data_IF_455579080176
#
_entry.id   IF_455579080176
#
_cell.length_a   1.000
_cell.length_b   1.000
_cell.length_c   1.000
_cell.angle_alpha   90.00
_cell.angle_beta   90.00
_cell.angle_gamma   90.00
#
_symmetry.space_group_name_H-M   'P 1'
#
loop_
_entity.id
_entity.type
_entity.pdbx_description
1 polymer ?
#
# COMPACT_ATOMS: atom_id res chain seq x y z
N UNK A 1 4.86 -13.65 -1.36
CA UNK A 1 5.89 -13.52 -1.59
C UNK A 1 7.20 -13.86 -2.51
N UNK A 2 7.10 -14.83 -2.84
CA UNK A 2 7.85 -15.32 -4.04
C UNK A 2 7.51 -14.38 -5.53
N UNK A 3 5.82 -14.14 -5.71
CA UNK A 3 5.52 -13.07 -6.64
C UNK A 3 6.44 -11.92 -6.49
N UNK A 4 5.95 -11.05 -5.33
CA UNK A 4 7.01 -9.94 -5.81
C UNK A 4 8.29 -9.75 -5.28
N UNK A 5 8.73 -10.46 -4.98
CA UNK A 5 10.75 -11.05 -5.26
C UNK A 5 10.57 -10.97 -6.87
N UNK A 6 10.33 -11.72 -7.21
CA UNK A 6 10.29 -12.63 -8.72
C UNK A 6 10.03 -11.50 -10.01
N UNK A 7 8.90 -11.16 -9.59
CA UNK A 7 8.18 -9.76 -10.49
C UNK A 7 8.67 -8.29 -9.76
N UNK A 8 9.31 -7.99 -8.95
CA UNK A 8 9.95 -7.44 -8.98
C UNK A 8 11.25 -7.05 -9.83
N UNK A 9 12.15 -7.84 -9.79
CA UNK A 9 13.52 -9.07 -10.93
C UNK A 9 13.22 -8.66 -11.86
N UNK A 10 11.79 -9.30 -12.72
CA UNK A 10 11.60 -9.18 -13.83
C UNK A 10 11.21 -8.24 -14.37
N UNK A 11 10.62 -7.41 -13.64
CA UNK A 11 9.86 -5.65 -14.40
C UNK A 11 11.44 -5.15 -15.00
N UNK A 12 12.16 -5.15 -13.61
CA UNK A 12 13.48 -4.33 -13.60
C UNK A 12 14.13 -4.76 -14.98
N UNK A 13 14.18 -6.04 -14.86
CA UNK A 13 15.14 -6.86 -16.00
C UNK A 13 14.13 -6.45 -17.62
N UNK A 14 13.42 -7.12 -17.72
CA UNK A 14 12.50 -7.39 -19.13
C UNK A 14 11.71 -5.69 -19.40
N UNK A 15 11.16 -4.93 -18.11
CA UNK A 15 10.60 -3.49 -18.81
C UNK A 15 9.38 -3.91 -18.02
N UNK A 16 8.59 -2.71 -17.28
CA UNK A 16 7.76 -2.31 -16.25
C UNK A 16 6.54 -2.83 -17.46
N UNK A 17 6.27 -2.03 -18.36
CA UNK A 17 4.75 -2.67 -19.42
C UNK A 17 4.67 -4.08 -19.90
N UNK A 18 5.93 -5.00 -20.02
CA UNK A 18 5.80 -6.06 -20.56
C UNK A 18 5.79 -7.13 -19.39
N UNK A 19 6.02 -6.62 -17.91
CA UNK A 19 5.95 -8.23 -16.99
C UNK A 19 4.82 -7.39 -16.47
N UNK A 20 4.12 -6.27 -16.52
CA UNK A 20 2.28 -5.96 -16.50
C UNK A 20 1.90 -6.93 -17.07
N UNK A 21 1.86 -6.64 -18.60
CA UNK A 21 0.99 -7.58 -19.27
C UNK A 21 0.81 -8.99 -19.12
N UNK A 22 2.13 -9.58 -19.42
CA UNK A 22 2.32 -10.76 -19.00
C UNK A 22 1.82 -11.63 -17.73
N UNK A 23 1.75 -10.81 -16.76
CA UNK A 23 1.42 -11.48 -15.16
C UNK A 23 -0.02 -11.32 -15.22
N UNK A 24 -0.90 -9.89 -15.97
CA UNK A 24 -2.02 -9.55 -15.91
C UNK A 24 -3.13 -10.92 -16.58
N UNK A 25 -2.10 -11.03 -17.86
CA UNK A 25 -2.94 -12.12 -18.78
C UNK A 25 -2.79 -13.69 -18.30
N UNK A 26 -1.69 -13.48 -18.05
CA UNK A 26 -1.20 -14.89 -17.36
C UNK A 26 -2.02 -15.29 -15.93
N UNK A 27 -2.49 -14.32 -15.19
CA UNK A 27 -3.25 -14.39 -14.16
C UNK A 27 -4.47 -14.84 -14.24
N UNK A 28 -5.22 -14.37 -15.65
CA UNK A 28 -6.59 -14.29 -16.30
C UNK A 28 -6.86 -15.66 -17.06
N UNK A 29 -5.87 -15.96 -17.24
CA UNK A 29 -5.88 -17.35 -17.82
C UNK A 29 -5.53 -18.56 -16.52
N UNK A 30 -4.29 -18.63 -16.02
CA UNK A 30 -4.29 -19.28 -14.93
C UNK A 30 -6.14 -19.08 -13.73
N UNK A 31 -6.08 -17.92 -13.59
CA UNK A 31 -7.63 -17.75 -12.57
C UNK A 31 -8.88 -19.03 -13.21
N UNK A 32 -8.84 -18.53 -14.68
CA UNK A 32 -9.95 -19.22 -15.57
C UNK A 32 -9.90 -20.81 -15.19
N UNK A 33 -8.36 -21.37 -15.65
CA UNK A 33 -8.07 -23.01 -15.53
C UNK A 33 -8.46 -23.60 -13.79
N UNK A 34 -8.41 -22.13 -12.98
CA UNK A 34 -8.59 -23.39 -11.88
C UNK A 34 -10.25 -23.00 -11.47
N UNK A 35 -10.84 -22.78 -12.02
CA UNK A 35 -12.41 -23.27 -12.44
C UNK A 35 -12.93 -24.64 -12.89
N UNK A 36 -11.60 -25.26 -13.84
CA UNK A 36 -11.88 -26.42 -14.18
C UNK A 36 -11.40 -27.00 -13.43
N UNK A 37 -10.31 -27.30 -12.31
CA UNK A 37 -9.78 -28.08 -11.24
C UNK A 37 -10.69 -29.13 -11.10
N UNK A 38 -10.22 -30.47 -11.01
CA UNK A 38 -10.49 -31.61 -11.39
C UNK A 38 -10.73 -31.86 -9.87
N UNK A 39 -9.60 -31.35 -8.87
CA UNK A 39 -9.54 -31.85 -7.63
C UNK A 39 -8.82 -31.11 -6.79
N UNK A 40 -8.80 -31.25 -5.54
CA UNK A 40 -8.20 -29.92 -3.98
C UNK A 40 -6.95 -29.74 -4.92
N UNK A 41 -5.58 -30.72 -5.08
CA UNK A 41 -4.00 -30.65 -5.22
C UNK A 41 -3.91 -29.63 -5.97
N UNK A 42 -4.64 -29.93 -7.64
CA UNK A 42 -5.01 -29.11 -8.43
C UNK A 42 -5.12 -27.99 -8.38
N UNK A 43 -6.30 -27.62 -7.61
CA UNK A 43 -7.02 -25.98 -7.31
C UNK A 43 -6.10 -25.54 -6.52
N UNK A 44 -5.42 -26.14 -5.39
CA UNK A 44 -4.19 -25.07 -4.13
C UNK A 44 -2.86 -24.94 -5.26
N UNK A 45 -1.94 -25.88 -6.60
CA UNK A 45 -1.74 -25.82 -7.36
C UNK A 45 -1.63 -24.72 -8.20
N UNK A 46 -3.10 -24.28 -8.84
CA UNK A 46 -3.20 -23.42 -9.63
C UNK A 46 -3.36 -22.00 -9.05
N UNK A 47 -4.10 -22.04 -7.52
CA UNK A 47 -3.96 -20.66 -6.29
C UNK A 47 -3.00 -20.24 -6.15
N UNK A 48 -1.82 -21.16 -6.12
CA UNK A 48 -0.13 -20.07 -5.66
C UNK A 48 -0.09 -19.49 -6.68
N UNK A 49 0.16 -20.02 -7.72
CA UNK A 49 0.41 -19.11 -8.96
C UNK A 49 -0.39 -18.21 -9.21
N UNK A 50 -2.00 -18.13 -9.09
CA UNK A 50 -2.47 -17.11 -9.03
C UNK A 50 -2.19 -15.87 -8.51
N UNK A 51 -2.15 -16.26 -6.81
CA UNK A 51 -1.28 -15.63 -6.07
C UNK A 51 0.11 -14.76 -6.19
N UNK A 52 0.90 -15.70 -6.80
CA UNK A 52 2.11 -15.21 -7.44
C UNK A 52 1.99 -14.11 -8.37
N UNK A 53 1.07 -14.33 -9.69
CA UNK A 53 0.90 -13.45 -10.51
C UNK A 53 -0.01 -12.25 -9.95
N UNK A 54 -0.59 -12.37 -9.11
CA UNK A 54 -1.45 -11.16 -8.81
C UNK A 54 -0.66 -10.16 -7.58
N UNK A 55 0.70 -10.71 -7.35
CA UNK A 55 1.62 -9.82 -6.76
C UNK A 55 2.78 -9.23 -7.89
N UNK A 56 2.70 -9.80 -9.51
CA UNK A 56 3.52 -9.32 -10.36
C UNK A 56 2.27 -7.96 -10.38
N UNK A 57 0.84 -8.23 -11.47
CA UNK A 57 0.76 -7.37 -11.31
C UNK A 57 0.51 -6.31 -10.45
N UNK A 58 0.12 -5.99 -9.24
CA UNK A 58 0.13 -5.01 -7.93
C UNK A 58 1.64 -4.22 -8.03
N UNK A 59 2.54 -5.24 -7.95
CA UNK A 59 3.60 -4.81 -7.82
C UNK A 59 3.83 -3.26 -8.94
N UNK A 60 4.11 -3.86 -10.24
CA UNK A 60 4.43 -3.80 -11.47
C UNK A 60 3.81 -2.97 -11.43
N UNK A 61 2.39 -2.78 -11.39
CA UNK A 61 1.18 -1.83 -12.37
C UNK A 61 1.71 -0.14 -10.98
N UNK A 62 1.78 -0.76 -10.05
CA UNK A 62 1.80 0.77 -8.99
C UNK A 62 3.64 0.96 -9.46
N UNK A 63 4.44 0.35 -9.51
CA UNK A 63 5.77 1.17 -9.96
C UNK A 63 5.61 1.95 -11.19
N UNK A 64 5.10 1.36 -12.11
CA UNK A 64 4.92 1.68 -13.87
C UNK A 64 4.16 3.09 -13.61
N UNK A 65 2.83 3.33 -12.57
CA UNK A 65 2.32 4.49 -12.42
C UNK A 65 3.22 5.29 -11.18
N UNK A 66 3.73 5.51 -10.27
CA UNK A 66 4.77 6.06 -9.73
C UNK A 66 5.39 6.63 -10.39
N UNK A 67 6.22 5.84 -11.58
CA UNK A 67 7.36 6.40 -12.58
C UNK A 67 6.62 7.51 -13.50
N UNK A 68 5.01 7.31 -13.80
CA UNK A 68 4.51 8.39 -14.61
C UNK A 68 3.99 9.70 -13.92
N UNK A 69 3.60 9.70 -12.86
CA UNK A 69 3.15 10.69 -12.15
C UNK A 69 4.49 11.55 -11.25
N UNK A 70 4.12 12.54 -11.65
CA UNK A 70 5.22 13.73 -10.76
C UNK A 70 5.19 13.61 -9.11
N UNK A 71 5.31 13.72 -8.22
CA UNK A 71 5.68 13.66 -7.12
C UNK A 71 4.28 13.87 -6.20
N UNK A 72 4.05 15.10 -6.45
CA UNK A 72 2.69 16.24 -5.48
C UNK A 72 1.21 15.00 -6.35
N UNK A 73 1.49 14.76 -7.42
CA UNK A 73 0.41 13.48 -7.90
C UNK A 73 0.32 12.14 -7.66
N UNK A 74 1.61 11.62 -6.70
CA UNK A 74 1.90 10.00 -6.57
C UNK A 74 0.74 9.72 -5.58
N UNK A 75 0.32 10.61 -4.51
CA UNK A 75 -0.40 10.50 -3.40
C UNK A 75 -2.36 10.40 -4.00
N UNK A 76 -2.11 11.46 -5.29
CA UNK A 76 -3.67 11.42 -5.80
C UNK A 76 -3.75 10.01 -6.17
N UNK A 77 -2.71 9.52 -6.54
CA UNK A 77 -2.85 7.99 -7.44
C UNK A 77 -2.76 6.60 -7.00
N UNK A 78 -1.73 6.77 -5.46
CA UNK A 78 -2.46 5.32 -4.37
C UNK A 78 -3.59 5.91 -3.85
N UNK A 79 -4.30 7.20 -3.61
CA UNK A 79 -5.72 6.96 -3.48
C UNK A 79 -7.13 6.85 -4.43
N UNK A 80 -6.40 7.17 -5.61
CA UNK A 80 -7.22 6.07 -6.56
C UNK A 80 -7.12 4.74 -6.75
N UNK A 81 -6.45 4.04 -6.10
CA UNK A 81 -5.73 2.47 -6.65
C UNK A 81 -6.56 2.10 -5.25
N UNK A 82 -6.66 2.67 -4.25
CA UNK A 82 -7.50 2.13 -2.86
C UNK A 82 -9.06 2.04 -3.22
N UNK A 83 -9.55 3.54 -3.66
CA UNK A 83 -11.03 3.39 -4.48
C UNK A 83 -11.22 2.65 -5.55
N UNK A 84 -10.47 2.07 -6.41
CA UNK A 84 -10.47 0.88 -7.43
C UNK A 84 -10.67 -0.33 -6.88
N UNK A 85 -9.89 -0.85 -6.06
CA UNK A 85 -10.28 -1.74 -4.58
C UNK A 85 -11.16 -1.70 -4.29
N UNK A 86 -12.11 -0.93 -3.59
CA UNK A 86 -13.39 -1.31 -3.16
C UNK A 86 -14.69 -1.52 -4.04
N UNK A 87 -14.36 -0.82 -5.20
CA UNK A 87 -15.28 -0.79 -6.15
C UNK A 87 -15.19 -2.24 -6.52
N UNK A 88 -14.00 -3.15 -6.72
CA UNK A 88 -13.73 -4.32 -7.16
C UNK A 88 -14.41 -5.52 -5.64
N UNK A 89 -13.91 -4.68 -4.68
CA UNK A 89 -14.55 -5.51 -3.32
C UNK A 89 -16.15 -5.49 -3.41
N UNK A 90 -16.71 -4.34 -4.42
CA UNK A 90 -18.04 -4.34 -4.11
C UNK A 90 -18.72 -5.15 -5.60
N UNK A 91 -18.40 -5.50 -6.60
CA UNK A 91 -18.64 -6.00 -8.03
C UNK A 91 -18.47 -7.86 -7.94
N UNK A 92 -17.71 -8.00 -7.08
CA UNK A 92 -17.88 -9.71 -6.63
C UNK A 92 -19.10 -10.18 -5.66
N UNK A 93 -19.42 -9.63 -4.55
CA UNK A 93 -20.91 -10.13 -4.22
C UNK A 93 -21.93 -9.88 -5.58
N UNK A 94 -22.04 -8.63 -5.84
CA UNK A 94 -22.95 -8.48 -7.56
C UNK A 94 -22.73 -9.49 -8.27
N UNK A 95 -22.07 -9.78 -8.67
CA UNK A 95 -22.00 -11.21 -9.62
C UNK A 95 -21.81 -12.67 -9.32
N UNK A 96 -21.54 -13.05 -7.85
CA UNK A 96 -21.89 -14.14 -7.34
C UNK A 96 -23.76 -13.83 -6.57
N UNK A 97 -24.19 -12.58 -6.86
CA UNK A 97 -25.69 -13.05 -6.64
C UNK A 97 -26.11 -13.66 -7.38
N UNK A 98 -25.51 -13.42 -9.25
CA UNK A 98 -26.52 -13.68 -10.39
C UNK A 98 -25.49 -15.15 -11.08
N UNK A 99 -24.16 -15.73 -10.19
CA UNK A 99 -23.73 -16.60 -10.45
C UNK A 99 -23.86 -17.09 -9.46
N UNK A 100 -23.63 -17.95 -9.03
CA UNK A 100 -24.32 -18.71 -7.54
C UNK A 100 -23.19 -19.94 -7.66
N UNK A 101 -22.62 -20.24 -9.12
CA UNK A 101 -21.56 -21.81 -8.84
C UNK A 101 -20.50 -20.77 -9.14
N UNK A 102 -19.61 -21.43 -8.50
CA UNK A 102 -17.65 -20.82 -7.67
C UNK A 102 -17.46 -20.94 -8.73
N UNK A 103 -17.47 -21.94 -10.07
CA UNK A 103 -16.14 -22.07 -11.28
C UNK A 103 -17.14 -21.07 -12.09
N UNK A 104 -17.83 -20.88 -12.41
CA UNK A 104 -18.98 -19.31 -13.33
C UNK A 104 -18.42 -18.40 -12.81
N UNK A 105 -18.52 -18.19 -11.78
CA UNK A 105 -17.91 -16.84 -10.65
C UNK A 105 -16.41 -17.05 -10.61
N UNK A 106 -15.51 -17.62 -11.07
CA UNK A 106 -14.53 -18.02 -11.04
C UNK A 106 -13.64 -17.48 -12.45
N UNK A 107 -14.35 -18.23 -13.19
CA UNK A 107 -14.54 -17.63 -14.82
C UNK A 107 -14.74 -16.19 -15.08
N UNK A 108 -15.98 -15.83 -14.51
CA UNK A 108 -16.45 -14.00 -14.59
C UNK A 108 -14.77 -13.24 -14.38
N UNK A 109 -14.87 -13.39 -13.15
CA UNK A 109 -13.82 -12.34 -12.32
C UNK A 109 -12.31 -12.45 -13.06
N UNK A 110 -12.10 -13.92 -13.40
CA UNK A 110 -10.64 -14.01 -13.73
C UNK A 110 -10.18 -13.54 -15.80
N UNK A 111 -11.59 -13.58 -16.11
CA UNK A 111 -11.77 -13.85 -18.14
C UNK A 111 -11.19 -12.37 -18.58
N UNK A 112 -11.93 -11.22 -18.01
CA UNK A 112 -11.72 -9.84 -17.80
C UNK A 112 -10.35 -9.53 -18.09
N UNK A 113 -9.21 -9.90 -17.37
CA UNK A 113 -7.70 -10.12 -17.16
C UNK A 113 -6.98 -10.21 -17.96
N UNK A 114 -7.82 -11.59 -18.86
CA UNK A 114 -7.05 -11.23 -20.40
C UNK A 114 -7.40 -10.57 -21.21
N UNK A 115 -8.38 -9.63 -21.54
CA UNK A 115 -8.60 -8.99 -22.26
C UNK A 115 -7.46 -7.61 -22.11
N UNK A 116 -6.92 -7.60 -21.22
CA UNK A 116 -5.68 -6.85 -20.09
C UNK A 116 -4.73 -6.97 -21.41
N UNK A 117 -4.75 -7.93 -22.32
CA UNK A 117 -3.81 -7.64 -24.03
C UNK A 117 -3.69 -6.83 -24.58
N UNK A 118 -5.25 -5.96 -24.66
CA UNK A 118 -5.34 -4.75 -25.59
C UNK A 118 -4.50 -3.89 -24.83
N UNK A 119 -4.26 -3.55 -23.25
CA UNK A 119 -3.54 -2.69 -23.00
C UNK A 119 -2.27 -2.69 -23.63
N UNK A 120 -1.29 -3.61 -24.31
CA UNK A 120 -0.74 -3.56 -24.90
C UNK A 120 -0.21 -2.39 -26.17
N UNK A 121 -1.52 -1.56 -26.63
CA UNK A 121 -1.40 -0.64 -27.56
C UNK A 121 -1.62 0.51 -27.09
N UNK A 122 -1.91 0.87 -25.82
CA UNK A 122 -2.54 1.66 -24.83
C UNK A 122 -1.32 2.50 -23.78
N UNK A 123 -0.79 1.50 -23.65
CA UNK A 123 0.42 1.57 -22.00
C UNK A 123 1.59 2.22 -22.88
N UNK A 124 2.14 2.77 -22.32
CA UNK A 124 3.67 3.10 -22.68
C UNK A 124 4.72 2.23 -21.54
N UNK A 125 5.74 2.24 -22.25
CA UNK A 125 6.64 1.71 -21.29
C UNK A 125 6.95 2.92 -20.27
N UNK A 126 7.66 2.57 -19.41
CA UNK A 126 8.43 3.67 -18.20
C UNK A 126 9.36 4.28 -19.02
N UNK A 127 9.20 5.64 -18.66
CA UNK A 127 10.32 6.83 -18.95
C UNK A 127 11.63 6.58 -18.20
N UNK A 128 11.70 6.94 -17.05
CA UNK A 128 12.58 6.16 -16.05
C UNK A 128 13.10 4.85 -16.32
N UNK A 129 12.83 3.78 -16.42
CA UNK A 129 13.23 2.24 -16.98
C UNK A 129 13.80 2.60 -18.37
N UNK A 130 13.23 3.22 -19.17
CA UNK A 130 13.65 2.83 -20.59
C UNK A 130 15.19 4.42 -20.39
N UNK A 131 15.31 5.25 -19.69
CA UNK A 131 16.78 5.96 -19.34
C UNK A 131 17.44 5.28 -18.77
N UNK A 132 17.00 4.43 -17.59
CA UNK A 132 17.89 3.67 -17.20
C UNK A 132 19.10 2.55 -17.50
N UNK A 133 18.09 2.44 -18.42
CA UNK A 133 18.57 1.20 -19.76
C UNK A 133 19.42 1.51 -20.95
N UNK A 134 19.59 3.10 -20.76
CA UNK A 134 20.09 3.86 -21.78
C UNK A 134 19.17 3.62 -23.58
N UNK A 135 18.11 3.51 -23.25
CA UNK A 135 16.94 3.79 -24.58
C UNK A 135 16.78 5.14 -24.60
N UNK A 136 17.16 5.94 -24.59
CA UNK A 136 17.11 7.48 -24.64
C UNK A 136 16.16 8.00 -26.14
N UNK A 137 16.56 7.68 -26.92
CA UNK A 137 15.39 8.00 -28.13
C UNK A 137 14.38 6.99 -28.12
N UNK A 138 13.74 6.24 -27.22
CA UNK A 138 12.92 5.04 -26.78
C UNK A 138 12.07 6.73 -25.63
N UNK A 139 12.73 6.68 -25.25
CA UNK A 139 11.87 7.55 -23.76
C UNK A 139 12.19 9.01 -24.57
N UNK A 140 12.42 9.58 -25.09
CA UNK A 140 12.22 10.96 -26.12
C UNK A 140 10.91 10.77 -26.73
N UNK A 141 10.54 9.86 -27.64
CA UNK A 141 9.52 9.52 -28.16
C UNK A 141 8.16 9.37 -27.42
N UNK A 142 8.32 8.55 -26.30
CA UNK A 142 7.00 8.71 -25.64
C UNK A 142 6.96 10.43 -24.81
N UNK A 143 7.62 11.07 -24.46
CA UNK A 143 8.16 12.27 -24.01
C UNK A 143 7.08 13.51 -24.84
N UNK A 144 7.66 13.34 -26.46
CA UNK A 144 6.98 13.84 -27.61
C UNK A 144 5.23 13.97 -27.58
N UNK A 145 5.34 12.32 -27.73
CA UNK A 145 3.74 11.77 -27.77
C UNK A 145 3.09 12.51 -26.45
N UNK A 146 3.70 12.01 -25.15
CA UNK A 146 2.65 13.13 -23.94
C UNK A 146 2.97 14.43 -24.09
N UNK A 147 3.88 15.25 -24.66
CA UNK A 147 3.85 16.81 -24.72
C UNK A 147 2.64 17.39 -25.67
N UNK A 148 2.60 16.34 -27.01
CA UNK A 148 1.11 16.13 -27.52
C UNK A 148 0.04 16.24 -27.48
N UNK A 149 -0.01 15.30 -26.77
CA UNK A 149 -1.33 15.02 -25.81
C UNK A 149 -1.85 16.45 -24.74
N UNK A 150 -0.70 16.75 -24.03
CA UNK A 150 -1.18 17.82 -23.13
C UNK A 150 -0.79 19.01 -23.63
N UNK A 151 -0.52 19.06 -25.07
CA UNK A 151 -0.50 20.41 -25.62
C UNK A 151 0.31 21.01 -24.79
N UNK A 152 1.22 21.00 -24.32
CA UNK A 152 2.67 21.86 -23.48
C UNK A 152 4.17 21.48 -24.71
N UNK A 153 4.73 22.09 -24.72
CA UNK A 153 6.23 21.86 -25.24
C UNK A 153 6.76 21.19 -24.91
N UNK A 154 7.67 20.38 -25.07
CA UNK A 154 9.02 19.44 -24.46
C UNK A 154 9.93 20.79 -24.48
N UNK A 155 10.66 20.88 -23.09
CA UNK A 155 11.96 21.74 -22.76
C UNK A 155 13.17 20.80 -23.81
N UNK A 156 13.67 21.62 -24.23
CA UNK A 156 15.07 21.02 -25.56
C UNK A 156 15.49 20.54 -24.48
N UNK A 157 16.07 20.53 -23.17
CA UNK A 157 16.83 19.62 -22.38
C UNK A 157 16.34 19.39 -21.12
N UNK A 158 15.09 18.16 -21.76
CA UNK A 158 14.28 17.50 -20.68
C UNK A 158 14.96 16.15 -20.23
N UNK A 159 16.05 16.13 -20.84
CA UNK A 159 17.00 14.81 -20.83
C UNK A 159 18.45 15.45 -21.13
N UNK A 160 18.97 15.49 -19.75
CA UNK A 160 20.28 16.38 -19.67
C UNK A 160 21.34 15.46 -20.06
N UNK A 161 22.10 15.70 -20.68
CA UNK A 161 23.33 14.73 -21.46
C UNK A 161 24.38 13.62 -20.25
N UNK A 162 23.94 14.08 -19.08
CA UNK A 162 24.39 13.17 -18.09
C UNK A 162 22.90 11.78 -18.04
N UNK A 163 21.76 12.24 -18.31
CA UNK A 163 20.92 11.06 -18.43
C UNK A 163 20.94 9.98 -19.73
N UNK A 164 22.13 10.23 -20.35
CA UNK A 164 22.40 9.95 -21.69
C UNK A 164 23.21 9.02 -21.29
N UNK A 165 23.75 8.98 -20.20
CA UNK A 165 25.12 7.77 -20.57
C UNK A 165 24.40 6.55 -19.39
N UNK A 166 24.62 5.49 -20.32
CA UNK A 166 24.20 4.37 -19.66
C UNK A 166 24.90 3.95 -18.09
N UNK A 167 24.05 3.92 -16.97
CA UNK A 167 24.62 3.23 -15.85
C UNK A 167 24.85 2.10 -15.74
N UNK A 168 25.06 1.18 -16.98
CA UNK A 168 26.28 -0.59 -17.46
C UNK A 168 27.03 -0.13 -18.00
N UNK A 169 28.37 0.29 -18.02
CA UNK A 169 29.47 0.85 -18.29
C UNK A 169 30.34 0.63 -17.03
N UNK A 170 30.24 -1.14 -16.22
CA UNK A 170 31.61 -1.35 -14.94
C UNK A 170 32.67 -1.12 -15.89
N UNK A 171 33.11 -0.17 -16.86
CA UNK A 171 34.91 0.34 -17.20
C UNK A 171 35.31 1.42 -16.21
N UNK A 172 35.71 0.81 -14.94
CA UNK A 172 36.44 1.59 -14.05
C UNK A 172 37.28 3.03 -14.83
N UNK A 173 37.17 3.99 -14.92
CA UNK A 173 37.60 5.75 -14.99
C UNK A 173 38.51 5.67 -13.71
N UNK A 174 39.14 5.13 -13.61
CA UNK A 174 39.97 5.44 -12.03
C UNK A 174 40.79 6.76 -11.84
N UNK A 175 40.26 7.65 -12.23
CA UNK A 175 40.36 9.07 -12.38
C UNK A 175 39.13 9.89 -11.53
N UNK A 176 38.28 9.64 -10.86
CA UNK A 176 37.10 10.40 -10.19
C UNK A 176 37.13 9.55 -8.39
N UNK A 177 38.46 9.83 -7.82
CA UNK A 177 38.87 9.95 -6.43
C UNK A 177 37.55 10.82 -5.77
N UNK A 178 36.40 10.27 -5.38
CA UNK A 178 35.50 11.27 -4.69
C UNK A 178 33.77 10.71 -4.64
N UNK A 179 34.11 9.21 -4.99
CA UNK A 179 32.78 8.54 -5.09
C UNK A 179 32.47 8.28 -3.21
N UNK A 180 31.65 8.36 -2.50
CA UNK A 180 31.43 7.82 -1.22
C UNK A 180 31.11 6.68 -1.61
N UNK A 181 31.41 5.81 -1.16
CA UNK A 181 30.62 3.95 -1.45
C UNK A 181 29.36 4.32 -1.30
N UNK A 182 28.18 3.93 -1.96
CA UNK A 182 26.98 3.89 -1.56
C UNK A 182 27.15 2.33 -0.44
N UNK A 183 26.91 2.45 0.79
CA UNK A 183 26.89 1.54 1.63
C UNK A 183 25.36 1.16 1.33
N UNK A 184 25.60 -0.26 1.02
CA UNK A 184 24.31 -0.82 1.04
C UNK A 184 23.63 -1.20 2.40
N UNK A 185 22.51 -0.33 2.52
CA UNK A 185 22.01 -0.96 3.85
C UNK A 185 21.22 -2.44 3.89
N UNK A 186 21.37 -3.11 4.49
CA UNK A 186 20.60 -4.50 4.80
C UNK A 186 19.91 -4.63 5.54
N UNK A 187 18.75 -5.67 5.58
CA UNK A 187 17.26 -5.82 6.74
C UNK A 187 18.37 -5.67 8.33
N UNK A 188 19.97 -6.07 8.57
CA UNK A 188 20.59 -5.96 9.30
C UNK A 188 20.79 -4.78 10.07
N UNK A 189 21.01 -3.78 9.56
CA UNK A 189 20.91 -2.30 9.54
C UNK A 189 19.58 -1.68 10.18
N UNK A 190 18.53 -2.32 10.36
CA UNK A 190 17.23 -2.13 10.56
C UNK A 190 17.06 -2.27 12.07
N UNK A 191 18.10 -2.80 12.96
CA UNK A 191 17.74 -3.64 14.05
C UNK A 191 19.82 -3.21 14.93
N UNK A 192 20.00 -2.20 14.00
CA UNK A 192 21.54 -1.70 14.76
C UNK A 192 21.70 -0.90 15.90
N UNK A 193 20.56 0.02 15.97
CA UNK A 193 20.00 1.43 16.20
C UNK A 193 19.34 1.03 17.20
N UNK A 194 19.40 1.82 18.73
CA UNK A 194 18.13 1.63 19.71
C UNK A 194 17.05 2.20 19.34
N UNK A 195 16.67 3.32 18.38
CA UNK A 195 15.40 3.98 17.89
C UNK A 195 14.59 3.10 16.62
N UNK A 196 15.81 3.17 15.79
CA UNK A 196 15.29 2.39 14.39
C UNK A 196 14.95 0.66 14.98
N UNK A 197 15.76 0.30 15.52
CA UNK A 197 14.81 -0.99 16.34
C UNK A 197 13.79 -1.15 16.79
N UNK A 198 13.15 0.23 18.00
CA UNK A 198 12.36 0.22 17.93
C UNK A 198 10.93 0.20 17.07
N UNK A 199 11.13 1.00 16.24
CA UNK A 199 10.45 1.82 15.17
C UNK A 199 10.24 0.36 14.14
N UNK A 200 11.12 -0.42 14.48
CA UNK A 200 11.21 -1.85 13.45
C UNK A 200 9.88 -2.57 13.80
N UNK A 201 10.59 -2.92 14.77
CA UNK A 201 9.63 -3.77 15.60
C UNK A 201 8.08 -3.57 15.83
N UNK A 202 7.56 -2.13 16.19
CA UNK A 202 6.33 -1.19 16.15
C UNK A 202 5.69 -1.50 14.51
N UNK A 203 6.66 -0.95 13.79
CA UNK A 203 5.61 -1.18 12.38
C UNK A 203 5.84 -2.33 12.19
N UNK A 204 6.00 -3.42 12.16
CA UNK A 204 5.85 -4.68 11.96
C UNK A 204 4.88 -5.49 12.65
N UNK A 205 5.06 -4.83 13.78
CA UNK A 205 3.66 -5.23 14.50
C UNK A 205 2.33 -5.14 14.17
N UNK A 206 2.60 -3.75 13.55
CA UNK A 206 1.22 -2.95 13.56
C UNK A 206 0.58 -3.56 12.22
N UNK A 207 1.72 -4.23 11.15
CA UNK A 207 1.68 -4.38 9.95
C UNK A 207 0.94 -5.72 9.97
N UNK A 208 1.45 -6.91 11.23
CA UNK A 208 1.05 -7.95 11.25
C UNK A 208 -0.43 -8.09 11.60
N UNK A 209 -0.92 -7.10 12.78
CA UNK A 209 -2.20 -7.23 13.28
C UNK A 209 -3.25 -6.60 12.38
N UNK A 210 -2.79 -5.56 11.84
CA UNK A 210 -3.98 -4.69 10.93
C UNK A 210 -4.01 -5.68 9.83
N UNK A 211 -2.99 -6.36 9.37
CA UNK A 211 -3.70 -7.32 7.73
C UNK A 211 -4.02 -9.04 8.57
N UNK A 212 -4.06 -8.98 9.71
CA UNK A 212 -4.74 -10.05 10.34
C UNK A 212 -6.01 -10.19 11.00
N UNK A 213 -5.91 -9.07 11.08
CA UNK A 213 -7.69 -8.09 11.66
C UNK A 213 -8.94 -7.98 10.36
N UNK A 214 -8.11 -6.93 9.30
CA UNK A 214 -8.52 -6.82 8.43
C UNK A 214 -8.94 -8.21 7.31
N UNK A 215 -8.11 -8.91 7.07
CA UNK A 215 -8.81 -9.93 6.47
C UNK A 215 -9.84 -11.07 7.24
N UNK A 216 -9.27 -11.05 8.66
CA UNK A 216 -10.00 -11.90 9.49
C UNK A 216 -11.74 -11.45 9.70
N UNK A 217 -11.55 -10.23 9.54
CA UNK A 217 -13.11 -9.27 9.81
C UNK A 217 -13.89 -9.65 8.39
N UNK A 218 -13.04 -9.58 7.20
CA UNK A 218 -13.57 -9.47 5.44
C UNK A 218 -14.40 -11.23 5.65
N UNK A 219 -13.60 -12.17 6.58
CA UNK A 219 -14.06 -13.32 6.05
C UNK A 219 -15.49 -14.00 7.05
N UNK A 220 -15.60 -13.08 8.00
CA UNK A 220 -16.07 -12.83 9.54
C UNK A 220 -17.60 -12.83 8.65
N UNK A 221 -17.30 -11.37 8.27
CA UNK A 221 -18.49 -10.39 7.95
C UNK A 221 -19.93 -11.14 7.08
N UNK A 222 -19.48 -12.08 6.15
CA UNK A 222 -20.64 -12.50 5.48
C UNK A 222 -21.81 -13.30 6.58
N UNK A 223 -20.52 -13.90 7.27
CA UNK A 223 -21.48 -15.31 8.08
C UNK A 223 -22.67 -14.25 9.49
N UNK A 224 -22.62 -13.23 9.05
CA UNK A 224 -23.26 -12.16 10.30
C UNK A 224 -25.25 -12.59 10.24
N UNK A 225 -25.57 -12.08 10.86
CA UNK A 225 -27.01 -12.51 10.14
C UNK A 225 -27.58 -11.29 9.06
N UNK A 226 -28.82 -11.66 8.52
CA UNK A 226 -28.76 -11.42 6.84
C UNK A 226 -28.56 -12.08 5.71
N UNK A 227 -28.72 -11.30 4.73
CA UNK A 227 -28.24 -11.94 3.28
C UNK A 227 -26.49 -11.74 3.27
N UNK A 228 -25.82 -13.28 2.58
CA UNK A 228 -24.59 -13.26 2.68
C UNK A 228 -24.20 -12.25 1.34
N UNK A 229 -24.69 -11.81 0.28
CA UNK A 229 -24.28 -10.92 -0.73
C UNK A 229 -24.52 -9.58 -0.30
N UNK A 230 -25.55 -8.85 0.38
CA UNK A 230 -25.58 -8.35 0.95
C UNK A 230 -24.78 -7.70 1.77
N UNK A 231 -24.28 -8.22 2.68
CA UNK A 231 -23.67 -8.08 3.59
C UNK A 231 -21.86 -7.97 3.59
N UNK A 232 -21.93 -8.71 2.09
CA UNK A 232 -20.25 -8.85 1.90
C UNK A 232 -20.21 -7.70 0.91
N UNK A 233 -21.54 -6.65 -0.01
CA UNK A 233 -21.61 -6.25 -0.40
C UNK A 233 -21.04 -4.52 0.28
N UNK A 234 -22.26 -4.71 1.72
CA UNK A 234 -22.07 -3.31 2.76
C UNK A 234 -20.38 -3.23 3.01
N UNK A 235 -19.55 -4.56 3.63
CA UNK A 235 -18.69 -4.31 3.61
C UNK A 235 -17.55 -3.59 2.58
N UNK A 236 -17.68 -3.91 1.07
CA UNK A 236 -16.97 -3.39 0.46
C UNK A 236 -16.90 -1.46 0.14
N UNK A 237 -18.57 -1.76 0.08
CA UNK A 237 -19.14 -0.16 -0.04
C UNK A 237 -18.59 0.84 1.64
N UNK A 238 -18.61 0.36 2.23
CA UNK A 238 -17.58 0.70 3.28
C UNK A 238 -16.64 1.51 3.58
N UNK A 239 -16.09 0.84 2.95
CA UNK A 239 -14.31 1.08 1.96
C UNK A 239 -14.04 2.20 1.44
N UNK A 240 -15.22 2.71 0.55
CA UNK A 240 -14.99 3.57 -0.18
C UNK A 240 -14.67 5.48 1.00
N UNK A 241 -16.13 5.77 1.98
CA UNK A 241 -16.03 6.70 2.75
C UNK A 241 -14.63 6.52 4.10
N UNK A 242 -14.79 5.43 3.83
CA UNK A 242 -13.57 4.98 4.93
C UNK A 242 -12.21 5.46 4.70
N UNK A 243 -11.78 5.57 2.55
CA UNK A 243 -10.70 6.08 2.31
C UNK A 243 -10.19 7.56 2.54
N UNK A 244 -12.10 8.43 2.03
CA UNK A 244 -12.08 9.35 1.97
C UNK A 244 -11.62 10.29 3.66
N UNK A 245 -12.80 9.68 4.35
CA UNK A 245 -12.34 10.21 5.77
C UNK A 245 -10.82 10.12 6.27
N UNK A 246 -10.13 8.71 5.82
CA UNK A 246 -8.98 8.54 6.92
C UNK A 246 -8.15 9.83 5.97
N UNK A 247 -8.00 10.25 4.84
CA UNK A 247 -7.42 11.18 4.00
C UNK A 247 -7.58 12.69 4.71
N UNK A 248 -8.65 12.73 5.16
CA UNK A 248 -8.86 14.11 5.53
C UNK A 248 -8.22 14.12 7.25
N UNK A 249 -8.43 13.13 7.96
CA UNK A 249 -7.72 12.93 9.06
C UNK A 249 -6.38 12.82 9.10
N UNK A 250 -5.61 12.50 8.13
CA UNK A 250 -4.07 12.23 7.42
C UNK A 250 -4.03 13.85 7.25
N UNK A 251 -4.30 14.58 6.97
CA UNK A 251 -4.27 16.36 6.47
C UNK A 251 -5.02 16.77 7.61
N UNK A 252 -5.45 17.10 8.40
CA UNK A 252 -5.89 17.65 9.76
C UNK A 252 -5.60 17.47 10.77
N UNK A 253 -5.55 15.79 11.11
CA UNK A 253 -4.63 15.57 12.26
C UNK A 253 -3.69 15.33 12.57
N UNK A 254 -2.90 13.92 11.54
CA UNK A 254 -1.66 13.88 11.41
C UNK A 254 -1.91 11.82 11.20
N UNK A 255 -0.67 11.18 11.19
CA UNK A 255 -0.75 10.13 10.73
C UNK A 255 -1.07 9.30 12.80
N UNK A 256 0.04 9.60 13.24
CA UNK A 256 -0.04 8.54 14.53
C UNK A 256 -1.66 8.52 14.93
N UNK A 257 -2.44 9.73 15.57
CA UNK A 257 -3.76 9.64 16.25
C UNK A 257 -5.06 8.55 15.16
N UNK A 258 -4.66 9.20 14.14
CA UNK A 258 -5.75 8.87 13.38
C UNK A 258 -5.83 7.02 13.06
N UNK A 259 -4.18 6.09 12.97
CA UNK A 259 -4.14 5.06 13.33
C UNK A 259 -4.52 4.41 14.81
N UNK A 260 -4.35 5.10 15.80
CA UNK A 260 -4.64 4.90 16.93
C UNK A 260 -5.65 4.39 17.48
N UNK A 261 -6.84 5.77 17.03
CA UNK A 261 -8.34 6.01 16.77
C UNK A 261 -9.13 4.76 16.43
N UNK A 262 -8.51 4.63 15.24
CA UNK A 262 -8.89 3.40 13.99
C UNK A 262 -8.74 2.10 14.80
N UNK A 263 -7.64 1.81 15.35
CA UNK A 263 -7.62 0.40 15.74
C UNK A 263 -8.05 0.13 17.37
N UNK A 264 -8.16 1.37 17.92
CA UNK A 264 -9.04 1.10 19.49
C UNK A 264 -10.39 0.98 19.05
N UNK A 265 -10.73 1.91 17.92
CA UNK A 265 -12.13 1.65 18.13
C UNK A 265 -13.03 0.59 17.21
N UNK A 266 -12.27 0.28 16.41
CA UNK A 266 -12.13 -0.73 15.68
C UNK A 266 -12.47 -2.01 16.79
N UNK A 267 -11.03 -2.38 17.43
CA UNK A 267 -10.92 -3.25 18.59
C UNK A 267 -11.75 -3.40 19.47
N UNK A 268 -12.39 -2.34 19.63
CA UNK A 268 -13.62 -2.30 20.61
C UNK A 268 -15.02 -3.17 20.41
N UNK A 269 -15.22 -2.22 19.40
CA UNK A 269 -15.87 -3.20 18.39
C UNK A 269 -15.95 -4.56 18.27
N UNK A 270 -15.01 -4.85 17.75
CA UNK A 270 -14.85 -6.33 18.04
C UNK A 270 -15.32 -6.96 19.05
N UNK A 271 -14.65 -6.71 19.97
CA UNK A 271 -14.85 -7.38 21.65
C UNK A 271 -16.37 -7.30 21.73
N UNK A 272 -16.96 -6.32 21.67
CA UNK A 272 -18.45 -5.82 21.78
C UNK A 272 -19.60 -7.07 21.13
N UNK A 273 -19.12 -7.36 19.93
CA UNK A 273 -20.30 -7.92 18.82
C UNK A 273 -20.44 -9.62 19.41
N UNK A 274 -19.34 -10.09 20.07
CA UNK A 274 -19.83 -11.49 20.70
C UNK A 274 -20.79 -11.67 21.72
N UNK A 275 -20.97 -10.39 22.44
CA UNK A 275 -21.95 -10.41 23.34
C UNK A 275 -23.04 -9.97 23.12
N UNK A 276 -23.29 -9.56 21.89
CA UNK A 276 -24.51 -9.33 21.44
C UNK A 276 -25.62 -10.59 21.50
N UNK A 277 -26.84 -10.52 22.02
CA UNK A 277 -27.46 -11.82 22.27
C UNK A 277 -28.25 -11.77 20.87
N UNK A 278 -27.63 -13.38 19.98
CA UNK A 278 -28.19 -13.53 18.70
C UNK A 278 -29.88 -13.91 18.36
N UNK A 279 -30.60 -12.83 18.80
CA UNK A 279 -31.99 -12.66 18.40
C UNK A 279 -32.75 -12.17 17.57
N UNK A 280 -33.86 -12.66 17.18
CA UNK A 280 -34.63 -12.50 15.74
C UNK A 280 -35.14 -11.14 16.23
N UNK A 281 -34.88 -10.71 15.00
CA UNK A 281 -35.63 -9.15 14.89
C UNK A 281 -34.42 -8.13 14.20
N UNK A 282 -34.87 -6.79 15.00
CA UNK A 282 -33.99 -6.00 14.75
C UNK A 282 -32.58 -5.96 15.68
N UNK A 283 -32.98 -6.48 16.72
CA UNK A 283 -31.93 -6.53 17.31
C UNK A 283 -30.06 -7.54 16.89
N UNK A 284 -30.62 -8.15 15.86
CA UNK A 284 -29.85 -9.42 15.11
C UNK A 284 -29.05 -8.32 14.17
N UNK A 285 -29.47 -6.93 13.52
CA UNK A 285 -28.69 -6.32 12.99
C UNK A 285 -27.37 -5.54 13.29
N UNK A 286 -27.08 -5.45 14.57
CA UNK A 286 -26.30 -4.58 15.40
C UNK A 286 -25.54 -5.31 15.16
N UNK A 287 -24.90 -6.67 15.24
CA UNK A 287 -23.47 -7.14 14.88
C UNK A 287 -22.67 -7.01 13.67
N UNK A 288 -23.92 -6.41 12.53
CA UNK A 288 -23.65 -6.18 11.21
C UNK A 288 -23.66 -4.91 11.19
N UNK A 289 -24.02 -3.50 11.82
CA UNK A 289 -24.06 -1.86 12.00
C UNK A 289 -22.46 -2.25 12.87
N UNK A 290 -22.10 -2.86 13.43
CA UNK A 290 -20.82 -2.61 14.36
C UNK A 290 -20.03 -3.24 13.55
N UNK A 291 -20.29 -4.36 12.63
CA UNK A 291 -18.85 -5.09 11.75
C UNK A 291 -18.86 -3.98 10.39
N UNK A 292 -19.65 -3.41 9.97
CA UNK A 292 -19.35 -2.06 9.29
C UNK A 292 -18.52 -1.26 9.70
N UNK A 293 -18.90 -0.70 11.11
CA UNK A 293 -17.32 0.17 12.17
C UNK A 293 -16.13 -0.57 11.71
N UNK A 294 -16.30 -1.53 12.18
CA UNK A 294 -15.19 -2.40 12.05
C UNK A 294 -14.53 -2.28 10.82
N UNK A 295 -14.82 -2.97 9.87
CA UNK A 295 -14.64 -2.43 8.65
C UNK A 295 -13.80 -1.41 8.18
N UNK A 296 -14.62 -0.04 8.44
CA UNK A 296 -14.48 0.88 8.19
C UNK A 296 -13.02 1.59 9.15
N UNK A 297 -12.57 1.31 10.28
CA UNK A 297 -11.65 1.41 11.14
C UNK A 297 -10.46 0.87 10.79
N UNK A 298 -10.59 -0.68 9.95
CA UNK A 298 -9.53 -1.69 9.56
C UNK A 298 -9.27 -1.20 8.31
N UNK A 299 -9.82 -0.80 7.02
CA UNK A 299 -9.70 -0.47 6.49
C UNK A 299 -8.82 1.24 6.31
N UNK A 300 -9.03 2.18 6.90
CA UNK A 300 -8.85 3.17 7.61
C UNK A 300 -7.33 3.23 7.54
N UNK A 301 -7.17 2.27 8.71
CA UNK A 301 -5.90 1.93 9.30
C UNK A 301 -5.02 1.46 8.45
N UNK A 302 -5.65 0.56 7.65
CA UNK A 302 -4.41 0.43 6.03
C UNK A 302 -4.27 1.39 5.33
N UNK A 303 -4.77 2.51 5.12
CA UNK A 303 -4.76 3.31 4.32
C UNK A 303 -3.61 4.46 5.31
N UNK A 304 -3.72 4.46 6.59
CA UNK A 304 -2.87 5.54 7.23
C UNK A 304 -1.17 4.23 7.22
N UNK A 305 -1.53 3.43 7.19
CA UNK A 305 0.07 2.57 7.40
C UNK A 305 0.91 2.64 6.07
N UNK A 306 -0.07 2.47 5.13
CA UNK A 306 0.89 2.44 3.73
C UNK A 306 1.73 3.92 3.84
N UNK A 307 0.81 5.39 4.01
CA UNK A 307 1.19 6.02 4.64
C UNK A 307 2.75 6.70 5.26
N UNK A 308 2.30 5.96 6.37
CA UNK A 308 3.00 6.24 7.72
C UNK A 308 4.26 5.51 7.90
N UNK A 309 4.10 4.40 7.27
CA UNK A 309 5.29 3.37 7.76
C UNK A 309 6.68 3.76 6.74
N UNK A 310 6.23 3.87 5.63
CA UNK A 310 7.93 4.81 4.33
C UNK A 310 8.17 6.09 5.16
N UNK A 311 7.13 6.82 5.93
CA UNK A 311 7.82 8.19 6.39
C UNK A 311 8.48 8.12 7.66
N UNK A 312 8.30 7.69 8.40
CA UNK A 312 9.33 6.75 9.76
C UNK A 312 10.48 6.60 8.95
N UNK A 313 10.77 5.62 8.13
CA UNK A 313 12.24 4.95 8.22
C UNK A 313 13.07 6.26 7.05
N UNK A 314 14.48 5.83 7.52
CA UNK A 314 15.84 7.03 7.03
C UNK A 314 15.52 6.40 5.52
N UNK A 315 15.52 7.74 4.42
CA UNK A 315 15.71 7.46 3.06
C UNK A 315 16.78 6.76 2.68
N UNK A 316 18.06 6.44 3.18
CA UNK A 316 18.53 5.08 3.39
C UNK A 316 17.98 4.01 3.17
N UNK A 317 17.18 3.15 4.10
CA UNK A 317 16.45 2.31 4.29
C UNK A 317 14.98 2.17 3.96
N UNK A 318 14.61 3.23 3.51
CA UNK A 318 12.96 3.37 3.35
C UNK A 318 12.68 1.87 2.71
N UNK A 319 13.09 1.52 1.80
CA UNK A 319 12.66 0.53 1.13
C UNK A 319 12.77 -1.01 1.82
N UNK A 320 13.85 -1.40 2.62
CA UNK A 320 14.19 -2.29 2.95
C UNK A 320 13.54 -2.59 3.84
N UNK A 321 13.26 -1.26 4.72
CA UNK A 321 11.89 -1.45 6.20
C UNK A 321 10.62 -1.52 5.43
N UNK A 322 9.88 -0.27 4.55
CA UNK A 322 8.93 -0.81 4.17
C UNK A 322 8.57 -2.00 3.79
N UNK A 323 9.72 -2.89 3.28
CA UNK A 323 9.79 -4.01 2.61
C UNK A 323 9.48 -5.55 3.38
N UNK A 324 10.07 -5.09 4.52
CA UNK A 324 10.02 -5.81 5.92
C UNK A 324 8.64 -5.91 6.55
N UNK A 325 8.39 -4.20 6.47
CA UNK A 325 6.85 -4.27 7.52
C UNK A 325 6.15 -5.40 6.62
N UNK A 326 5.81 -4.92 5.33
CA UNK A 326 5.08 -5.48 4.33
C UNK A 326 5.02 -6.91 4.54
N UNK A 327 6.06 -7.80 4.60
CA UNK A 327 6.46 -9.09 4.97
C UNK A 327 5.56 -9.42 5.91
N UNK A 328 6.00 -9.00 7.01
CA UNK A 328 5.25 -9.04 8.51
C UNK A 328 3.38 -9.72 8.35
N UNK A 329 3.37 -8.23 7.53
CA UNK A 329 1.92 -8.15 7.06
C UNK A 329 1.09 -9.29 6.45
N UNK A 330 1.94 -10.17 5.64
CA UNK A 330 2.13 -11.10 4.82
C UNK A 330 1.98 -12.46 5.48
N UNK A 331 2.45 -12.24 6.70
CA UNK A 331 2.38 -13.69 7.77
C UNK A 331 1.05 -13.24 8.79
N UNK A 332 1.12 -12.16 8.90
CA UNK A 332 -0.76 -11.91 9.06
C UNK A 332 -1.78 -12.27 8.73
N UNK A 333 -1.65 -12.37 7.49
CA UNK A 333 -2.56 -12.79 6.22
C UNK A 333 -2.01 -14.50 6.13
N UNK A 334 -1.49 -15.22 6.61
CA UNK A 334 -1.31 -16.52 6.65
C UNK A 334 -2.11 -16.93 8.30
N UNK A 335 -1.74 -16.22 9.08
CA UNK A 335 -2.54 -16.36 10.37
C UNK A 335 -3.67 -16.32 10.75
N UNK A 336 -4.41 -15.36 9.89
CA UNK A 336 -6.05 -15.24 10.22
C UNK A 336 -6.91 -16.27 10.08
N UNK A 337 -6.51 -17.26 9.07
CA UNK A 337 -7.64 -18.47 9.09
C UNK A 337 -7.45 -19.18 10.23
N UNK A 338 -6.66 -19.67 11.28
CA UNK A 338 -6.03 -20.41 11.79
C UNK A 338 -6.63 -19.90 12.94
N UNK A 339 -6.82 -18.52 13.05
CA UNK A 339 -7.69 -17.55 14.51
C UNK A 339 -9.10 -17.87 14.39
N UNK A 340 -9.53 -17.66 12.81
CA UNK A 340 -11.00 -18.47 12.60
C UNK A 340 -10.89 -19.14 12.25
N UNK A 341 -10.17 -20.61 12.81
CA UNK A 341 -11.05 -21.78 13.06
C UNK A 341 -10.99 -22.14 14.34
N UNK A 342 -10.33 -20.78 15.09
CA UNK A 342 -11.20 -21.28 16.95
C UNK A 342 -12.31 -21.17 16.80
N UNK A 343 -13.42 -20.43 16.02
CA UNK A 343 -14.41 -20.51 16.23
C UNK A 343 -15.48 -22.23 16.39
N UNK A 344 -14.39 -23.02 15.48
CA UNK A 344 -15.29 -24.29 15.72
C UNK A 344 -14.72 -24.93 17.00
N UNK A 345 -13.62 -24.50 17.56
CA UNK A 345 -13.53 -24.92 19.21
C UNK A 345 -14.34 -24.95 19.48
N UNK A 346 -15.19 -25.91 20.45
CA UNK A 346 -16.05 -25.29 21.38
C UNK A 346 -15.66 -24.70 23.14
N UNK A 347 -14.68 -23.59 22.73
CA UNK A 347 -13.68 -23.10 24.05
C UNK A 347 -15.04 -22.17 24.00
N UNK A 348 -15.65 -22.24 25.00
CA UNK A 348 -16.70 -21.90 26.35
C UNK A 348 -18.02 -21.30 25.66
N UNK A 349 -18.87 -21.63 26.26
CA UNK A 349 -20.47 -21.26 26.32
C UNK A 349 -20.89 -19.97 26.09
N UNK A 350 -19.77 -18.81 26.69
CA UNK A 350 -20.06 -17.92 26.77
C UNK A 350 -19.76 -16.86 25.11
N UNK A 351 -18.62 -16.67 24.92
CA UNK A 351 -18.35 -16.23 23.35
C UNK A 351 -18.55 -16.74 21.86
N UNK A 352 -18.60 -18.42 21.75
CA UNK A 352 -19.53 -18.86 21.04
C UNK A 352 -18.32 -19.29 19.52
N UNK A 353 -19.26 -19.17 18.86
CA UNK A 353 -18.50 -19.03 17.05
C UNK A 353 -17.68 -17.69 17.17
N UNK A 354 -18.20 -16.45 17.47
CA UNK A 354 -17.35 -15.03 17.08
C UNK A 354 -15.91 -14.80 18.16
N UNK A 355 -15.85 -15.96 18.97
CA UNK A 355 -14.22 -16.00 19.68
C UNK A 355 -12.75 -15.26 18.65
N UNK A 356 -13.20 -15.53 17.32
CA UNK A 356 -12.43 -15.08 16.56
C UNK A 356 -12.64 -13.37 16.50
N UNK A 357 -13.41 -12.94 16.68
CA UNK A 357 -13.59 -11.25 16.68
C UNK A 357 -13.11 -11.06 17.91
N UNK A 358 -13.06 -11.58 19.06
CA UNK A 358 -12.76 -10.97 20.60
C UNK A 358 -11.48 -10.99 20.48
N UNK A 359 -10.98 -12.02 20.21
CA UNK A 359 -8.95 -11.92 19.42
C UNK A 359 -8.78 -10.83 18.75
N UNK A 360 -9.25 -10.56 17.75
CA UNK A 360 -8.93 -9.47 16.65
C UNK A 360 -8.86 -8.35 17.28
N UNK A 361 -9.99 -8.19 18.43
CA UNK A 361 -10.15 -6.69 19.20
C UNK A 361 -9.21 -6.85 19.99
N UNK A 362 -8.60 -7.82 20.84
CA UNK A 362 -8.03 -7.52 21.92
C UNK A 362 -6.68 -7.42 21.33
N UNK A 363 -6.28 -8.43 19.96
CA UNK A 363 -4.53 -7.53 19.11
C UNK A 363 -4.65 -6.47 18.93
N UNK A 364 -5.65 -5.76 18.25
CA UNK A 364 -5.90 -4.71 17.86
C UNK A 364 -5.65 -3.39 18.56
N UNK A 365 -5.98 -3.59 19.89
CA UNK A 365 -5.96 -2.58 20.91
C UNK A 365 -4.50 -2.83 21.31
N UNK A 366 -4.05 -4.31 21.78
CA UNK A 366 -2.55 -4.08 21.82
C UNK A 366 -1.59 -3.78 20.81
N UNK A 367 -2.38 -3.50 19.68
CA UNK A 367 -1.72 -3.03 17.96
C UNK A 367 -1.30 -1.35 18.56
N UNK A 368 -2.85 -0.71 18.57
CA UNK A 368 -2.52 0.77 19.18
C UNK A 368 -1.84 1.23 19.64
N UNK A 369 -1.45 0.27 20.72
CA UNK A 369 -0.42 0.92 22.57
C UNK A 369 1.03 1.11 21.34
N UNK A 370 1.34 0.26 20.54
CA UNK A 370 2.63 -0.37 19.51
C UNK A 370 2.63 0.93 18.68
N UNK A 371 1.66 1.60 18.55
CA UNK A 371 1.68 3.49 17.45
C UNK A 371 1.95 4.17 18.74
N UNK A 372 1.57 4.09 19.87
CA UNK A 372 2.11 5.39 20.83
C UNK A 372 3.56 5.92 20.64
N UNK A 373 4.47 5.01 20.90
CA UNK A 373 6.14 5.58 20.97
C UNK A 373 6.56 5.63 19.45
N UNK A 374 5.75 5.60 17.94
CA UNK A 374 5.76 6.36 17.42
C UNK A 374 5.79 7.55 16.99
N UNK A 375 6.88 7.85 16.05
CA UNK A 375 6.88 9.73 16.04
C UNK A 375 6.04 10.56 15.37
N UNK A 376 5.34 11.33 15.42
CA UNK A 376 4.29 12.13 14.27
C UNK A 376 4.74 12.48 12.96
N UNK A 377 5.07 12.58 12.26
CA UNK A 377 5.37 12.66 10.67
C UNK A 377 4.61 13.57 10.10
N UNK A 378 3.48 14.22 10.21
CA UNK A 378 2.74 15.37 9.89
C UNK A 378 3.77 16.79 9.85
N UNK A 379 4.01 17.26 8.70
CA UNK A 379 4.75 18.70 8.41
C UNK A 379 5.86 18.27 8.50
N UNK A 380 6.61 17.18 9.23
CA UNK A 380 7.97 17.08 9.47
C UNK A 380 8.75 16.53 8.27
N UNK A 381 10.12 17.00 8.35
CA UNK A 381 11.10 16.42 7.29
C UNK A 381 11.17 15.17 7.59
N UNK A 382 11.19 14.46 6.37
CA UNK A 382 11.47 13.36 6.14
C UNK A 382 12.78 12.98 6.90
N UNK A 383 13.44 11.51 7.22
CA UNK A 383 14.78 11.93 7.78
C UNK A 383 15.36 10.92 6.78
N UNK A 384 16.63 11.56 6.75
CA UNK A 384 17.61 10.71 5.33
C UNK A 384 18.73 9.60 6.04
N UNK A 385 19.05 9.96 7.02
CA UNK A 385 20.19 9.32 7.83
C UNK A 385 19.58 7.90 8.45
N UNK A 386 20.32 7.05 9.20
CA UNK A 386 19.89 6.40 10.77
C UNK A 386 19.76 7.31 11.66
N UNK A 387 20.87 8.39 11.91
CA UNK A 387 21.70 9.38 13.04
C UNK A 387 20.55 10.03 12.93
N UNK A 388 19.50 10.64 11.94
CA UNK A 388 18.05 11.55 12.02
C UNK A 388 17.10 11.37 12.82
N UNK A 389 17.13 9.19 12.87
CA UNK A 389 16.17 8.84 13.16
C UNK A 389 16.38 8.48 14.70
N UNK A 390 17.60 8.45 15.58
CA UNK A 390 18.37 8.38 17.07
C UNK A 390 18.21 9.70 17.24
N UNK A 391 17.78 10.98 16.88
CA UNK A 391 17.88 12.17 17.15
C UNK A 391 16.90 12.92 16.31
N UNK A 392 15.57 12.23 16.10
CA UNK A 392 14.79 12.69 15.54
C UNK A 392 14.16 14.21 15.71
N UNK A 393 14.17 14.54 17.27
CA UNK A 393 14.02 15.80 17.86
C UNK A 393 14.63 17.01 17.60
N UNK A 394 15.77 16.83 17.50
CA UNK A 394 16.79 17.28 16.84
C UNK A 394 16.82 17.81 15.71
N UNK A 395 17.02 16.44 15.44
CA UNK A 395 17.10 16.87 13.27
C UNK A 395 15.40 17.29 13.02
N UNK A 396 13.88 17.65 13.50
CA UNK A 396 13.17 18.80 13.51
C UNK A 396 13.34 19.92 13.60
N UNK A 397 14.18 20.02 14.71
CA UNK A 397 14.80 21.42 15.41
C UNK A 397 14.89 22.23 14.54
N UNK A 398 16.47 21.89 14.05
CA UNK A 398 17.38 21.85 13.09
C UNK A 398 16.65 22.35 11.62
N UNK A 399 16.24 21.45 11.20
CA UNK A 399 15.28 21.89 9.86
C UNK A 399 14.23 23.13 9.75
N UNK A 400 13.69 22.88 11.22
CA UNK A 400 12.49 24.27 11.34
C UNK A 400 13.50 25.70 11.07
N UNK A 401 14.38 25.77 11.83
CA UNK A 401 15.37 26.90 11.94
C UNK A 401 15.71 27.40 10.89
N UNK A 402 16.38 26.19 9.88
CA UNK A 402 16.63 26.52 8.14
C UNK A 402 15.66 27.05 7.59
N UNK A 403 14.66 26.58 7.41
CA UNK A 403 13.29 26.85 7.08
C UNK A 403 12.83 28.32 7.69
N UNK A 404 12.96 28.79 8.54
CA UNK A 404 12.92 29.99 9.31
C UNK A 404 14.02 31.05 8.67
N UNK A 405 15.37 30.97 8.37
CA UNK A 405 16.30 32.13 7.96
C UNK A 405 16.05 31.95 6.20
N UNK A 406 15.85 30.77 5.64
CA UNK A 406 15.34 31.18 4.32
C UNK A 406 14.58 31.95 4.41
N UNK A 407 12.78 32.12 4.83
CA UNK A 407 11.96 32.70 4.42
C UNK A 407 12.56 34.20 4.77
N UNK A 408 13.54 34.48 5.85
CA UNK A 408 13.61 35.69 6.23
C UNK A 408 14.52 36.41 5.10
N UNK A 409 15.79 35.56 4.63
CA UNK A 409 16.67 36.39 3.74
C UNK A 409 15.36 36.45 2.22
N UNK A 410 14.35 35.52 2.05
CA UNK A 410 13.27 35.79 1.05
C UNK A 410 12.79 37.01 1.17
N UNK A 411 12.17 37.25 2.67
CA UNK A 411 11.41 38.13 2.97
C UNK A 411 12.55 39.64 2.61
N UNK A 412 13.53 39.40 3.21
CA UNK A 412 14.56 40.69 2.81
C UNK A 412 14.93 41.04 1.56
N UNK A 413 15.15 40.14 0.96
CA UNK A 413 15.46 40.12 -0.73
C UNK A 413 14.20 40.37 -1.57
N UNK A 414 13.07 40.44 -1.29
CA UNK A 414 12.43 41.14 -1.74
C UNK A 414 12.03 42.21 -1.31
N UNK A 415 12.18 42.93 -0.09
CA UNK A 415 12.12 44.48 0.22
C UNK A 415 13.38 45.33 0.16
N UNK A 416 14.73 44.55 -0.25
CA UNK A 416 15.53 44.68 -0.95
C UNK A 416 15.40 45.30 -2.29
N UNK A 417 14.73 44.45 -3.17
CA UNK A 417 14.24 44.83 -4.87
C UNK A 417 13.48 46.31 -4.91
N UNK A 418 12.68 46.36 -4.39
CA UNK A 418 11.85 47.52 -4.46
C UNK A 418 12.05 49.09 -4.66
N UNK A 419 13.35 49.19 -3.88
CA UNK A 419 14.15 50.93 -4.02
C UNK A 419 14.81 51.15 -5.35
N UNK A 420 15.07 49.81 -6.40
CA UNK A 420 15.81 50.59 -6.95
C UNK A 420 15.02 51.09 -8.87
N UNK A 421 13.73 51.14 -8.82
CA UNK A 421 13.12 51.37 -9.80
C UNK A 421 12.44 53.27 -10.02
N UNK A 422 12.95 54.10 -8.97
CA UNK A 422 12.28 54.92 -9.10
C UNK A 422 13.28 56.35 -8.71
N UNK A 423 14.25 56.11 -10.08
CA UNK A 423 15.31 57.30 -10.26
C UNK A 423 16.26 57.17 -12.10
N UNK A 424 14.91 57.16 -12.92
CA UNK A 424 15.73 58.26 -14.19
C UNK A 424 14.26 58.78 -14.80
#
# INVERSE_FOLDING_TARGET
MIGAVAFGFLSDKFGRKKSFIFALVTQGIVGSLTALSPNFYVFTFLRFFVGMLEQGVNITGFIMATELFPPKQRTIFGVAHEFFWAVGGCMVPLFAYFLRDWKSLQTCISLPAVLGICLWWFLPESVVWLVSQGKVKEAEKILEKAAKINRRPLPADCLSDSDKQPLMNGKEDENKKSTKERKTYTIIDLFRTKNLRKITFCVNGIWLVNTMVYYGVCFHFPNLYGDLYINFALGGLVEIPSVAVTLFLLYKVGRRWPLCLMQIVGGIMCIIIPFIPKKSGTVAYIPVALAVVVRFCFNGSFTVIYVYGPEIYPTVCRNTGAGLASSSGRIGGILYPFIGYMSKLNAGKLIGPDLPLFVYGVLSIICSLLALPLPETKNKPLPDTIEDVENYEDFCRRHSNIQKLNREELSSSAEGGGNQETKI
#
